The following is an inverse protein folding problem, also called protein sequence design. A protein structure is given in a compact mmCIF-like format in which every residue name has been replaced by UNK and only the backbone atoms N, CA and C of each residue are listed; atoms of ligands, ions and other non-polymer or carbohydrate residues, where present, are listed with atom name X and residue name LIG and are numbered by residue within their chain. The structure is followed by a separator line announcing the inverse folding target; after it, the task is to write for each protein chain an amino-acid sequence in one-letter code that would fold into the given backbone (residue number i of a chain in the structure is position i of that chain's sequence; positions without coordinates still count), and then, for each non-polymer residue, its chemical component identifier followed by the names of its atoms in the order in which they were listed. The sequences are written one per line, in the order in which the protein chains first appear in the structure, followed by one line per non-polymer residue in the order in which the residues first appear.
data_IF_877273663500
#
_entry.id   IF_877273663500
#
_cell.length_a   1.000
_cell.length_b   1.000
_cell.length_c   1.000
_cell.angle_alpha   90.00
_cell.angle_beta   90.00
_cell.angle_gamma   90.00
#
_symmetry.space_group_name_H-M   'P 1'
#
loop_
_entity.id
_entity.type
_entity.pdbx_description
1 polymer ?
#
# COMPACT_ATOMS: atom_id res chain seq x y z
N UNK A 1 15.10 -9.51 15.74
CA UNK A 1 13.61 -9.00 15.15
C UNK A 1 13.30 -9.38 14.03
N UNK A 2 12.27 -10.09 14.42
CA UNK A 2 11.31 -10.76 12.93
C UNK A 2 10.27 -9.82 12.51
N UNK A 3 10.86 -9.30 11.59
CA UNK A 3 10.31 -8.41 11.20
C UNK A 3 9.09 -8.52 10.35
N UNK A 4 7.74 -8.62 11.26
CA UNK A 4 6.56 -9.12 10.79
C UNK A 4 5.89 -8.55 9.88
N UNK A 5 5.80 -9.75 8.76
CA UNK A 5 4.76 -8.86 7.14
C UNK A 5 3.90 -8.13 7.47
N UNK A 6 3.34 -8.86 8.66
CA UNK A 6 2.11 -8.15 9.04
C UNK A 6 1.99 -6.66 8.91
N UNK A 7 3.03 -6.38 9.98
CA UNK A 7 3.27 -4.68 10.15
C UNK A 7 4.27 -4.10 9.65
N UNK A 8 4.76 -4.65 8.30
CA UNK A 8 5.23 -3.89 6.86
C UNK A 8 4.32 -4.12 6.18
N UNK A 9 3.13 -4.54 6.17
CA UNK A 9 1.80 -4.43 5.22
C UNK A 9 0.99 -3.30 5.74
N UNK A 10 0.98 -3.31 7.00
CA UNK A 10 -0.17 -1.27 7.88
C UNK A 10 0.65 -0.50 7.34
N UNK A 11 2.53 -0.48 7.77
CA UNK A 11 2.99 0.70 7.40
C UNK A 11 2.68 1.24 5.81
N UNK A 12 2.68 0.06 4.83
CA UNK A 12 2.55 0.41 3.35
C UNK A 12 0.69 0.74 3.42
N UNK A 13 -0.16 0.29 4.07
CA UNK A 13 -1.45 0.81 3.91
C UNK A 13 -1.82 2.43 4.70
N UNK A 14 -0.94 2.42 5.44
CA UNK A 14 -0.95 3.86 6.12
C UNK A 14 -0.65 4.53 5.19
N UNK A 15 0.57 4.35 4.49
CA UNK A 15 1.50 5.77 3.71
C UNK A 15 0.15 5.59 2.43
N UNK A 16 -0.53 4.40 1.70
CA UNK A 16 -1.34 4.53 1.06
C UNK A 16 -2.07 5.81 1.38
N UNK A 17 -3.16 5.37 2.44
CA UNK A 17 -3.88 6.54 3.26
C UNK A 17 -3.38 8.17 3.07
N UNK A 18 -2.19 8.19 3.36
CA UNK A 18 -1.37 9.36 3.51
C UNK A 18 -1.18 9.68 2.00
N UNK A 19 -1.33 8.89 1.00
CA UNK A 19 -1.68 9.08 -1.33
C UNK A 19 0.00 8.73 -1.36
N UNK A 20 0.87 7.97 -0.37
CA UNK A 20 1.57 7.82 -1.04
C UNK A 20 1.95 5.70 -2.18
N UNK A 21 2.78 5.73 -2.96
CA UNK A 21 2.59 4.28 -3.41
C UNK A 21 2.85 3.33 -2.52
N UNK A 22 2.54 1.91 -2.49
CA UNK A 22 2.86 0.77 -2.09
C UNK A 22 3.49 -0.57 -2.93
N UNK A 23 4.70 -0.70 -2.65
CA UNK A 23 4.73 -1.91 -3.21
C UNK A 23 5.12 -2.92 -2.28
N UNK A 24 4.63 -4.23 -2.83
CA UNK A 24 4.45 -5.39 -2.38
C UNK A 24 5.49 -6.53 -3.16
N UNK A 25 6.50 -7.17 -2.62
CA UNK A 25 7.82 -7.99 -2.88
C UNK A 25 7.09 -9.22 -2.93
N UNK A 26 5.81 -9.65 -2.09
CA UNK A 26 5.73 -10.96 -2.07
C UNK A 26 3.82 -11.11 -2.22
N UNK A 27 3.35 -12.18 -2.70
CA UNK A 27 1.91 -12.20 -2.52
C UNK A 27 1.25 -12.18 -1.59
N UNK A 28 1.99 -12.79 -0.71
CA UNK A 28 1.47 -12.95 0.56
C UNK A 28 1.29 -11.66 1.89
N UNK A 29 2.15 -10.49 0.86
CA UNK A 29 2.26 -9.08 1.55
C UNK A 29 1.29 -8.51 0.89
N UNK A 30 1.39 -8.52 -0.23
CA UNK A 30 -0.19 -7.90 -1.35
C UNK A 30 -1.68 -8.39 -0.48
N UNK A 31 -1.53 -9.71 -0.55
CA UNK A 31 -2.77 -10.14 0.36
C UNK A 31 -3.42 -9.07 1.34
N UNK A 32 -2.29 -9.08 2.08
CA UNK A 32 -2.59 -8.50 3.60
C UNK A 32 -2.87 -7.37 3.69
N UNK A 33 -1.99 -6.60 2.07
CA UNK A 33 -2.61 -4.62 2.00
C UNK A 33 -3.55 -4.78 1.21
N UNK A 34 -4.39 -5.73 0.23
CA UNK A 34 -5.72 -5.87 -0.44
C UNK A 34 -6.38 -6.13 1.16
N UNK A 35 -6.04 -6.63 1.34
CA UNK A 35 -7.38 -7.51 2.75
C UNK A 35 -7.93 -5.96 3.57
N UNK A 36 -6.57 -5.10 4.13
CA UNK A 36 -6.83 -4.50 4.80
C UNK A 36 -7.34 -2.81 4.10
N UNK A 37 -7.12 -2.77 2.94
CA UNK A 37 -7.35 -1.44 1.99
C UNK A 37 -9.38 -2.00 1.62
N UNK A 38 -9.31 -3.30 1.32
CA UNK A 38 -11.24 -3.46 1.56
C UNK A 38 -11.83 -3.68 2.89
N UNK A 39 -11.28 -3.38 3.78
CA UNK A 39 -11.32 -3.28 4.93
C UNK A 39 -11.99 -1.60 5.20
N UNK A 40 -10.99 -1.09 4.65
CA UNK A 40 -10.80 0.77 4.68
C UNK A 40 -11.33 0.90 3.67
N UNK A 41 -12.65 0.51 2.94
CA UNK A 41 -13.19 0.96 1.79
C UNK A 41 -12.62 1.93 0.78
N UNK A 42 -11.18 1.86 0.51
CA UNK A 42 -10.19 2.23 -0.35
C UNK A 42 -10.37 2.14 -1.36
N UNK A 43 -10.40 3.31 -2.07
CA UNK A 43 -10.44 3.07 -4.24
C UNK A 43 -9.17 2.82 -4.04
N UNK A 44 -8.21 1.84 -4.25
CA UNK A 44 -6.18 1.89 -5.09
C UNK A 44 -6.34 1.25 -6.46
N UNK A 45 -5.56 1.47 -6.88
CA UNK A 45 -5.24 0.41 -8.05
C UNK A 45 -4.28 -0.28 -8.04
N UNK A 46 -4.80 -0.99 -8.21
CA UNK A 46 -3.59 -2.54 -8.22
C UNK A 46 -3.15 -3.39 -9.13
N UNK A 47 -2.13 -2.97 -9.59
CA UNK A 47 -0.82 -3.03 -10.47
C UNK A 47 -0.05 -4.36 -10.30
N UNK A 48 -0.38 -5.45 -10.61
CA UNK A 48 0.01 -7.17 -10.61
C UNK A 48 1.26 -7.47 -11.58
N UNK A 49 2.26 -7.09 -11.47
CA UNK A 49 3.26 -7.77 -12.41
C UNK A 49 4.17 -9.08 -11.49
N UNK A 50 4.93 -9.75 -12.30
CA UNK A 50 5.72 -11.04 -12.77
C UNK A 50 6.68 -10.61 -10.95
N UNK A 51 7.02 -9.60 -10.96
CA UNK A 51 7.92 -9.31 -9.65
C UNK A 51 6.81 -9.37 -8.52
N UNK A 52 6.15 -8.63 -8.38
CA UNK A 52 5.16 -7.82 -7.38
C UNK A 52 3.91 -7.30 -7.85
N UNK A 53 3.24 -6.56 -6.56
CA UNK A 53 2.25 -6.36 -6.77
C UNK A 53 2.37 -4.63 -6.04
N UNK A 54 1.57 -3.43 -6.71
CA UNK A 54 1.61 -2.01 -6.82
C UNK A 54 0.53 -1.63 -6.73
N UNK A 55 0.43 -0.81 -5.50
CA UNK A 55 -0.61 -0.09 -4.72
C UNK A 55 -0.45 1.38 -5.30
N UNK A 56 -1.42 1.99 -5.77
CA UNK A 56 -1.36 3.40 -6.30
C UNK A 56 -2.51 3.72 -5.66
N UNK A 57 -2.75 5.07 -4.85
CA UNK A 57 -4.32 5.30 -4.11
C UNK A 57 -4.42 6.04 -5.17
N UNK A 58 -5.84 6.28 -5.31
CA UNK A 58 -6.57 6.89 -6.18
C UNK A 58 -6.61 8.46 -5.38
N UNK A 59 -5.89 9.54 -5.57
CA UNK A 59 -5.82 10.27 -4.82
C UNK A 59 -6.59 11.17 -5.39
N UNK A 60 -7.72 11.91 -4.93
CA UNK A 60 -8.08 13.23 -5.13
C UNK A 60 -7.66 13.92 -4.40
N UNK A 61 -6.47 14.54 -5.31
CA UNK A 61 -5.62 15.77 -4.74
C UNK A 61 -5.43 16.49 -3.47
N UNK A 62 -5.19 16.15 -3.03
CA UNK A 62 -4.64 17.62 -1.81
C UNK A 62 -3.44 17.15 -1.32
N UNK A 63 -2.43 17.43 -1.60
CA UNK A 63 -1.22 18.33 -0.85
C UNK A 63 -0.58 17.81 -0.23
N UNK A 64 0.70 17.45 0.13
CA UNK A 64 1.97 17.62 0.81
C UNK A 64 2.68 16.85 -0.03
N UNK A 65 3.16 17.96 -0.99
CA UNK A 65 4.72 18.20 -1.56
C UNK A 65 5.31 18.86 -0.43
N UNK A 66 5.94 18.13 0.44
CA UNK A 66 7.18 18.40 2.17
C UNK A 66 9.04 18.51 1.26
N UNK A 67 9.52 18.65 0.67
CA UNK A 67 10.77 18.60 0.54
C UNK A 67 11.22 18.53 2.32
N UNK A 68 12.27 17.67 2.43
CA UNK A 68 13.43 18.58 2.86
C UNK A 68 14.89 17.21 2.19
#
# INVERSE_FOLDING_TARGET
MIINRKTLAKSKVDNLKNGYSAFAESQEVAELIEKELVELNMDVHVDRTSIGCWFIPELNSNSDEQLT
#
